data_IF_934450611130
#
_entry.id   IF_934450611130
#
_cell.length_a   1.000
_cell.length_b   1.000
_cell.length_c   1.000
_cell.angle_alpha   90.00
_cell.angle_beta   90.00
_cell.angle_gamma   90.00
#
_symmetry.space_group_name_H-M   'P 1'
#
loop_
_entity.id
_entity.type
_entity.pdbx_description
1 polymer ?
#
# COMPACT_ATOMS: atom_id res chain seq x y z
N UNK A 1 -26.64 2.51 -55.18
CA UNK A 1 -27.76 2.47 -54.31
C UNK A 1 -27.57 1.74 -53.17
N UNK A 2 -27.00 2.38 -52.14
CA UNK A 2 -26.01 1.27 -51.26
C UNK A 2 -27.39 1.21 -49.90
N UNK A 3 -27.35 0.11 -49.20
CA UNK A 3 -28.43 -0.18 -48.10
C UNK A 3 -28.09 -0.40 -47.08
N UNK A 4 -28.45 0.92 -46.13
CA UNK A 4 -28.64 0.78 -45.02
C UNK A 4 -28.93 -0.11 -44.11
N UNK A 5 -27.80 -0.51 -42.82
CA UNK A 5 -28.20 -1.62 -42.08
C UNK A 5 -29.31 -0.86 -40.76
N UNK A 6 -30.47 -1.23 -41.18
CA UNK A 6 -32.07 -1.16 -39.58
C UNK A 6 -31.54 -1.39 -38.40
N UNK A 7 -30.84 -0.25 -37.55
CA UNK A 7 -30.70 -0.29 -36.19
C UNK A 7 -32.08 -0.51 -35.41
N UNK A 8 -32.14 -1.46 -34.83
CA UNK A 8 -33.15 -1.17 -33.83
C UNK A 8 -33.30 -0.30 -32.60
N UNK A 9 -34.29 0.44 -32.62
CA UNK A 9 -34.30 1.65 -31.37
C UNK A 9 -34.90 0.76 -29.87
N UNK A 10 -33.74 1.50 -29.04
CA UNK A 10 -34.33 1.32 -27.81
C UNK A 10 -35.70 1.45 -27.08
N UNK A 11 -36.24 0.60 -26.92
CA UNK A 11 -38.00 1.03 -26.41
C UNK A 11 -37.32 1.65 -24.50
N UNK A 12 -38.05 2.50 -23.99
CA UNK A 12 -38.05 2.76 -22.75
C UNK A 12 -38.95 1.66 -22.20
N UNK A 13 -38.70 1.06 -20.84
CA UNK A 13 -39.38 0.16 -20.45
C UNK A 13 -38.74 1.21 -18.91
N UNK A 14 -40.30 2.05 -18.90
CA UNK A 14 -40.36 2.73 -16.99
C UNK A 14 -40.71 1.38 -15.98
N UNK A 15 -40.05 0.98 -15.48
CA UNK A 15 -40.22 0.36 -13.98
C UNK A 15 -39.71 0.89 -13.29
N UNK A 16 -40.25 2.04 -12.21
CA UNK A 16 -40.35 2.86 -11.12
C UNK A 16 -40.54 1.99 -9.91
N UNK A 17 -39.59 1.61 -8.87
CA UNK A 17 -39.79 1.27 -7.65
C UNK A 17 -39.07 1.30 -6.64
N UNK A 18 -38.22 2.43 -6.15
CA UNK A 18 -37.51 2.40 -4.64
C UNK A 18 -36.48 2.07 -4.71
N UNK A 19 -35.90 2.60 -3.92
CA UNK A 19 -34.09 2.30 -3.65
C UNK A 19 -33.93 1.80 -2.06
N UNK A 20 -32.90 0.94 -2.39
CA UNK A 20 -32.11 0.46 -1.26
C UNK A 20 -30.36 0.81 -1.35
N UNK A 21 -29.79 0.68 -0.61
CA UNK A 21 -28.73 1.48 0.19
C UNK A 21 -27.63 1.51 -0.88
N UNK A 22 -27.01 2.72 -0.66
CA UNK A 22 -25.63 3.54 -1.11
C UNK A 22 -24.70 3.06 -1.58
N UNK A 23 -24.38 2.10 -2.48
CA UNK A 23 -23.42 1.44 -2.99
C UNK A 23 -23.29 2.35 -4.34
N UNK A 24 -22.60 3.16 -4.14
CA UNK A 24 -21.57 4.02 -5.15
C UNK A 24 -20.66 3.29 -5.33
N UNK A 25 -20.89 2.95 -6.92
CA UNK A 25 -20.16 1.81 -7.54
C UNK A 25 -19.05 2.35 -8.29
N UNK A 26 -17.62 1.92 -8.22
CA UNK A 26 -16.62 2.13 -8.37
C UNK A 26 -16.59 3.31 -9.71
N UNK A 27 -17.49 2.82 -10.49
CA UNK A 27 -17.86 3.79 -11.80
C UNK A 27 -18.19 5.02 -11.56
N UNK A 28 -19.45 5.02 -10.68
CA UNK A 28 -20.06 6.02 -10.22
C UNK A 28 -19.06 7.23 -9.71
N UNK A 29 -18.34 6.79 -8.77
CA UNK A 29 -17.32 7.54 -8.31
C UNK A 29 -15.85 8.15 -8.99
N UNK A 30 -16.00 7.38 -10.33
CA UNK A 30 -14.89 8.00 -11.33
C UNK A 30 -15.84 8.86 -12.27
N UNK A 31 -17.26 9.16 -12.50
CA UNK A 31 -17.98 9.91 -13.01
C UNK A 31 -18.03 11.18 -12.67
N UNK A 32 -18.14 10.45 -11.11
CA UNK A 32 -18.73 12.24 -10.32
C UNK A 32 -16.95 12.66 -9.98
N UNK A 33 -15.83 12.41 -9.82
CA UNK A 33 -14.88 12.79 -10.24
C UNK A 33 -14.24 13.57 -11.29
N UNK A 34 -14.57 12.79 -12.62
CA UNK A 34 -14.41 13.54 -13.98
C UNK A 34 -15.41 14.98 -13.82
N UNK A 35 -16.54 15.11 -13.36
CA UNK A 35 -17.47 16.08 -13.13
C UNK A 35 -17.18 17.07 -12.22
N UNK A 36 -16.25 16.71 -11.33
CA UNK A 36 -16.16 17.51 -10.56
C UNK A 36 -15.91 19.48 -10.34
N UNK A 37 -16.39 20.31 -9.80
CA UNK A 37 -16.58 21.53 -9.99
C UNK A 37 -15.04 21.83 -9.38
N UNK A 38 -14.43 23.07 -9.76
CA UNK A 38 -13.30 23.76 -9.23
C UNK A 38 -13.41 24.29 -7.75
N UNK A 39 -14.75 24.38 -7.44
CA UNK A 39 -14.55 24.88 -5.97
C UNK A 39 -15.45 23.50 -5.13
N UNK A 40 -16.05 22.64 -5.75
CA UNK A 40 -15.72 21.23 -5.16
C UNK A 40 -14.50 20.31 -4.83
N UNK A 41 -13.41 20.74 -6.08
CA UNK A 41 -11.61 20.73 -6.00
C UNK A 41 -11.71 21.17 -4.79
N UNK A 42 -11.36 22.49 -4.84
CA UNK A 42 -10.76 23.42 -3.54
C UNK A 42 -11.39 23.16 -2.41
N UNK A 43 -12.98 22.86 -1.78
CA UNK A 43 -13.06 22.58 -0.50
C UNK A 43 -12.24 20.60 -0.33
N UNK A 44 -12.36 19.56 -1.35
CA UNK A 44 -11.67 18.55 -1.01
C UNK A 44 -10.00 18.73 -0.40
N UNK A 45 -9.90 19.64 -1.60
CA UNK A 45 -8.11 19.70 -1.17
C UNK A 45 -7.94 20.20 0.02
N UNK A 46 -9.23 21.43 0.57
CA UNK A 46 -8.45 21.96 1.71
C UNK A 46 -8.79 21.11 3.30
N UNK A 47 -9.70 19.66 3.06
CA UNK A 47 -9.95 18.98 3.76
C UNK A 47 -9.23 18.11 4.20
N UNK A 48 -8.21 17.87 2.94
CA UNK A 48 -7.49 16.59 2.96
C UNK A 48 -6.14 16.62 3.91
N UNK A 49 -5.64 15.54 4.76
CA UNK A 49 -4.85 15.59 6.26
C UNK A 49 -4.10 14.37 5.37
N UNK A 50 -2.60 14.61 5.66
CA UNK A 50 -2.04 13.78 5.35
C UNK A 50 -2.41 12.54 6.25
N UNK A 51 -2.25 10.99 6.08
CA UNK A 51 -2.52 10.03 7.20
C UNK A 51 -1.05 9.91 7.63
N UNK A 52 -0.54 10.14 9.17
CA UNK A 52 -0.21 9.97 10.07
C UNK A 52 -0.03 8.51 10.16
N UNK A 53 0.92 7.82 10.13
CA UNK A 53 0.98 6.10 10.30
C UNK A 53 1.43 6.18 12.04
N UNK A 54 1.30 6.95 12.65
CA UNK A 54 1.98 7.26 14.02
C UNK A 54 2.13 6.00 15.08
N UNK A 55 0.81 5.37 14.96
CA UNK A 55 0.79 3.94 15.59
C UNK A 55 1.27 2.78 15.27
N UNK A 56 1.43 2.78 13.58
CA UNK A 56 2.53 1.58 13.06
C UNK A 56 4.18 1.61 13.12
N UNK A 57 4.20 3.21 13.11
CA UNK A 57 5.92 3.95 13.41
C UNK A 57 6.00 3.44 15.01
N UNK A 58 5.11 3.72 15.77
CA UNK A 58 5.60 3.42 17.55
C UNK A 58 5.81 2.06 17.36
N UNK A 59 5.09 0.85 16.90
CA UNK A 59 5.13 -0.40 16.86
C UNK A 59 6.47 -0.94 16.21
N UNK A 60 6.82 -0.57 15.69
CA UNK A 60 8.14 -0.44 14.38
C UNK A 60 9.38 -0.36 15.44
N UNK A 61 8.83 0.71 16.35
CA UNK A 61 10.46 0.71 17.46
C UNK A 61 9.91 -0.40 18.28
N UNK A 62 9.23 -1.27 18.73
CA UNK A 62 8.79 -2.26 19.32
C UNK A 62 9.79 -3.89 18.99
N UNK A 63 10.28 -3.83 17.91
CA UNK A 63 10.73 -5.24 17.12
C UNK A 63 12.05 -5.31 17.90
N UNK A 64 12.19 -6.53 18.25
CA UNK A 64 13.47 -6.61 19.22
C UNK A 64 14.39 -7.43 18.26
N UNK A 65 15.59 -7.69 18.07
CA UNK A 65 16.62 -7.93 16.94
C UNK A 65 16.52 -9.49 17.25
N UNK A 66 16.39 -10.20 18.40
CA UNK A 66 16.86 -11.49 19.51
C UNK A 66 15.64 -11.98 19.31
N UNK A 67 14.25 -11.64 18.58
CA UNK A 67 12.69 -12.23 18.44
C UNK A 67 13.37 -13.36 17.77
N UNK A 68 12.60 -14.44 17.67
CA UNK A 68 12.39 -15.73 16.21
C UNK A 68 11.80 -15.04 15.30
N UNK A 69 12.16 -15.54 14.02
CA UNK A 69 12.25 -15.39 13.14
C UNK A 69 10.17 -15.10 12.16
N UNK A 70 10.08 -14.18 11.31
CA UNK A 70 8.26 -13.48 11.74
C UNK A 70 7.90 -14.96 10.97
N UNK A 71 6.29 -15.57 11.60
CA UNK A 71 5.64 -16.19 11.04
C UNK A 71 4.83 -16.26 9.68
N UNK A 72 4.83 -15.36 9.48
CA UNK A 72 3.87 -14.48 8.49
C UNK A 72 4.82 -13.57 7.84
N UNK A 73 4.37 -13.10 6.59
CA UNK A 73 4.34 -12.00 5.14
C UNK A 73 4.36 -10.61 6.22
N UNK A 74 3.01 -10.46 6.56
CA UNK A 74 3.16 -9.19 7.17
C UNK A 74 3.33 -8.86 8.36
N UNK A 75 4.33 -10.21 9.05
CA UNK A 75 4.93 -9.21 10.47
C UNK A 75 6.32 -9.45 9.44
N UNK A 76 6.87 -10.19 8.86
CA UNK A 76 8.11 -9.73 8.10
C UNK A 76 8.23 -8.40 7.26
N UNK A 77 7.15 -7.90 6.32
CA UNK A 77 7.06 -6.56 5.89
C UNK A 77 7.01 -5.42 7.00
N UNK A 78 6.96 -5.95 8.28
CA UNK A 78 6.55 -4.58 9.41
C UNK A 78 8.47 -4.50 9.85
N UNK A 79 8.99 -5.93 10.05
CA UNK A 79 10.18 -5.99 10.58
C UNK A 79 11.37 -5.36 9.58
N UNK A 80 10.56 -5.58 8.29
CA UNK A 80 11.70 -4.96 7.17
C UNK A 80 11.57 -3.61 7.22
N UNK A 81 10.11 -2.71 7.54
CA UNK A 81 9.97 -1.61 7.60
C UNK A 81 10.96 -0.96 8.69
N UNK A 82 10.88 -1.52 10.09
CA UNK A 82 11.66 -1.20 11.04
C UNK A 82 13.59 -1.28 10.42
N UNK A 83 13.69 -2.39 9.86
CA UNK A 83 15.18 -2.20 9.74
C UNK A 83 15.56 -1.18 8.78
N UNK A 84 14.77 -0.65 7.93
CA UNK A 84 15.01 0.63 6.86
C UNK A 84 15.00 1.93 7.71
N UNK A 85 14.26 2.17 8.80
CA UNK A 85 13.76 3.00 9.51
C UNK A 85 15.31 3.19 10.59
N UNK A 86 15.42 1.87 10.90
CA UNK A 86 16.96 1.97 11.78
C UNK A 86 18.11 2.11 10.71
N UNK A 87 18.39 1.63 9.72
CA UNK A 87 19.05 2.16 8.68
C UNK A 87 19.72 3.65 8.48
N UNK A 88 18.12 4.47 8.32
CA UNK A 88 18.06 5.55 8.08
C UNK A 88 18.04 6.16 9.29
N UNK A 89 18.07 5.87 10.51
CA UNK A 89 18.73 6.74 11.67
C UNK A 89 19.99 6.28 12.00
N UNK A 90 20.76 5.84 11.31
CA UNK A 90 22.36 5.18 11.48
C UNK A 90 22.95 3.77 12.50
N UNK A 91 21.36 3.22 12.95
CA UNK A 91 21.60 2.35 13.65
C UNK A 91 22.04 0.94 13.08
N UNK A 92 23.10 1.23 12.34
CA UNK A 92 23.35 -0.19 11.21
C UNK A 92 23.87 -1.64 12.00
N UNK A 93 23.83 -1.84 13.51
CA UNK A 93 23.65 -2.63 13.97
C UNK A 93 22.10 -3.40 14.15
N UNK A 94 21.66 -2.58 15.05
CA UNK A 94 20.18 -3.01 14.91
C UNK A 94 19.46 -3.13 13.70
N UNK A 95 19.91 -2.50 12.31
CA UNK A 95 19.04 -2.55 11.08
C UNK A 95 19.55 -3.57 10.52
N UNK A 96 20.98 -4.29 10.63
CA UNK A 96 20.92 -5.64 10.00
C UNK A 96 20.66 -6.84 10.59
N UNK A 97 20.49 -6.97 11.97
CA UNK A 97 19.50 -7.98 13.01
C UNK A 97 18.63 -8.05 12.32
N UNK A 98 17.31 -6.65 11.88
CA UNK A 98 16.37 -6.86 11.84
C UNK A 98 16.43 -7.11 10.69
N UNK A 99 16.99 -6.82 9.79
CA UNK A 99 17.13 -7.31 8.40
C UNK A 99 17.61 -9.07 8.19
N UNK A 100 18.18 -9.85 8.82
CA UNK A 100 18.34 -10.76 8.75
C UNK A 100 17.45 -11.38 9.71
N UNK A 101 17.08 -11.25 10.75
CA UNK A 101 15.51 -11.54 10.93
C UNK A 101 14.47 -11.49 10.22
N UNK A 102 14.20 -10.74 9.33
CA UNK A 102 12.90 -10.32 8.66
C UNK A 102 13.52 -11.38 7.08
N UNK A 103 14.73 -11.58 6.60
CA UNK A 103 15.25 -12.49 5.71
C UNK A 103 14.76 -13.97 6.37
N UNK A 104 14.64 -14.36 7.68
CA UNK A 104 14.91 -15.94 7.72
C UNK A 104 13.17 -16.29 7.73
N UNK A 105 11.92 -15.40 7.67
CA UNK A 105 10.85 -15.62 7.24
C UNK A 105 10.94 -17.08 6.02
N UNK A 106 10.19 -18.40 6.30
CA UNK A 106 10.40 -18.96 5.08
C UNK A 106 10.39 -18.91 3.39
N UNK A 107 11.09 -19.56 2.99
CA UNK A 107 11.27 -19.44 1.60
C UNK A 107 10.14 -18.79 1.08
N UNK A 108 10.44 -18.23 -0.25
CA UNK A 108 9.02 -17.78 -0.72
C UNK A 108 7.72 -16.78 -0.28
N UNK A 109 7.62 -16.94 0.76
CA UNK A 109 7.01 -16.18 1.75
C UNK A 109 6.76 -14.67 1.54
N UNK A 110 8.44 -13.92 1.44
CA UNK A 110 8.63 -12.78 0.67
C UNK A 110 8.68 -12.51 -0.66
N UNK A 111 8.32 -11.91 -1.51
CA UNK A 111 8.19 -11.24 -2.90
C UNK A 111 9.53 -10.93 -3.01
N UNK A 112 10.00 -11.76 -4.26
CA UNK A 112 11.52 -11.22 -4.61
C UNK A 112 12.25 -9.75 -4.74
N UNK A 113 11.03 -9.07 -4.94
CA UNK A 113 11.59 -7.23 -4.74
C UNK A 113 11.74 -7.43 -2.89
N UNK A 114 10.78 -7.63 -2.40
CA UNK A 114 10.85 -7.41 -1.05
C UNK A 114 12.52 -7.62 -0.30
N UNK A 115 12.64 -9.13 -0.85
CA UNK A 115 14.14 -9.72 -0.26
C UNK A 115 14.96 -9.25 -0.95
N UNK A 116 15.27 -8.83 -2.25
CA UNK A 116 16.34 -8.36 -2.36
C UNK A 116 16.78 -6.56 -1.97
N UNK A 117 15.57 -5.90 -1.59
CA UNK A 117 15.36 -4.57 -0.98
C UNK A 117 16.09 -4.89 0.46
N UNK A 118 15.80 -5.67 1.08
CA UNK A 118 15.94 -6.12 2.09
C UNK A 118 17.73 -6.58 2.57
N UNK A 119 18.10 -7.41 1.24
CA UNK A 119 19.23 -7.81 1.08
C UNK A 119 20.29 -6.86 1.19
N UNK A 120 19.77 -6.02 0.25
CA UNK A 120 20.51 -4.24 -0.10
C UNK A 120 20.57 -3.62 1.29
N UNK A 121 19.77 -3.28 2.12
CA UNK A 121 19.69 -3.09 3.48
C UNK A 121 20.75 -3.82 4.66
N UNK A 122 20.69 -4.69 4.51
CA UNK A 122 21.83 -5.80 5.00
C UNK A 122 23.09 -5.62 4.45
N UNK A 123 23.35 -5.60 3.28
CA UNK A 123 24.69 -5.50 2.78
C UNK A 123 24.77 -3.54 3.12
N UNK A 124 23.97 -2.87 2.52
CA UNK A 124 24.25 -1.43 3.10
C UNK A 124 24.87 -1.57 4.74
N UNK A 125 23.97 -2.03 5.52
CA UNK A 125 24.98 -2.24 7.09
C UNK A 125 26.35 -2.36 7.32
N UNK A 126 26.77 -3.78 6.80
CA UNK A 126 28.05 -4.92 6.93
C UNK A 126 28.50 -3.97 6.19
N UNK A 127 28.86 -3.13 4.98
CA UNK A 127 29.40 -1.75 4.40
C UNK A 127 29.88 -0.81 5.53
N UNK A 128 28.75 -0.55 6.07
CA UNK A 128 28.96 1.28 6.87
C UNK A 128 29.61 0.73 8.26
N UNK A 129 29.47 -0.65 9.09
CA UNK A 129 30.32 -1.84 10.31
C UNK A 129 31.51 -1.99 9.91
N UNK A 130 31.92 -1.83 8.64
CA UNK A 130 33.57 -2.16 8.33
C UNK A 130 33.35 -3.54 8.47
N UNK A 131 32.29 -4.52 8.42
CA UNK A 131 32.59 -6.23 8.58
C UNK A 131 32.55 -6.11 7.05
#
# INVERSE_FOLDING_TARGET
MEHLPNYPSPTPSDDESSPPPSTTTAKSLRQSKLNQTESAFQLQKASWKPICQSKQALRRLEYAPTDPPPESKDVALEIKAAADERYYAREYEVALRLAERALGVGEGVLHATERRELEGVRGGCVRRLGW
#
